data_IF_753094324286
#
_entry.id   IF_753094324286
#
_cell.length_a   1.000
_cell.length_b   1.000
_cell.length_c   1.000
_cell.angle_alpha   90.00
_cell.angle_beta   90.00
_cell.angle_gamma   90.00
#
_symmetry.space_group_name_H-M   'P 1'
#
loop_
_entity.id
_entity.type
_entity.pdbx_description
1 polymer ?
#
# COMPACT_ATOMS: atom_id res chain seq x y z
N UNK A 1 -7.84 -33.21 -4.97
CA UNK A 1 -8.37 -31.96 -3.74
C UNK A 1 -6.84 -31.63 -3.98
N UNK A 2 -5.42 -31.95 -3.65
CA UNK A 2 -4.35 -31.23 -3.04
C UNK A 2 -3.81 -30.66 -4.01
N UNK A 3 -3.75 -30.58 -5.32
CA UNK A 3 -3.20 -29.82 -6.55
C UNK A 3 -3.58 -28.14 -6.74
N UNK A 4 -4.39 -27.96 -6.16
CA UNK A 4 -4.66 -26.36 -6.57
C UNK A 4 -3.68 -25.45 -5.35
N UNK A 5 -3.67 -26.19 -4.60
CA UNK A 5 -3.22 -25.32 -3.10
C UNK A 5 -1.75 -25.63 -3.66
N UNK A 6 -1.07 -26.66 -4.24
CA UNK A 6 0.51 -26.94 -4.51
C UNK A 6 1.01 -26.11 -5.82
N UNK A 7 -0.70 -25.81 -6.45
CA UNK A 7 -0.16 -25.23 -7.89
C UNK A 7 -0.02 -23.53 -7.52
N UNK A 8 -1.01 -22.97 -6.49
CA UNK A 8 -1.07 -21.77 -6.03
C UNK A 8 0.31 -21.38 -5.40
N UNK A 9 0.66 -22.19 -4.45
CA UNK A 9 1.94 -22.23 -3.45
C UNK A 9 3.39 -22.08 -4.51
N UNK A 10 3.11 -23.14 -5.23
CA UNK A 10 4.41 -23.16 -6.52
C UNK A 10 4.33 -22.41 -7.42
N UNK A 11 3.58 -21.63 -7.55
CA UNK A 11 3.13 -20.03 -8.64
C UNK A 11 4.07 -18.93 -7.83
N UNK A 12 3.27 -18.72 -6.82
CA UNK A 12 3.80 -17.78 -5.59
C UNK A 12 5.46 -17.63 -5.64
N UNK A 13 5.69 -19.18 -5.26
CA UNK A 13 7.38 -19.45 -5.19
C UNK A 13 7.65 -18.40 -6.17
N UNK A 14 7.93 -18.85 -7.59
CA UNK A 14 8.06 -18.95 -8.69
C UNK A 14 8.46 -17.45 -9.02
N UNK A 15 6.53 -16.63 -8.84
CA UNK A 15 6.81 -15.15 -8.70
C UNK A 15 7.67 -14.56 -7.85
N UNK A 16 7.94 -14.81 -6.44
CA UNK A 16 8.44 -14.19 -5.96
C UNK A 16 10.07 -14.26 -5.78
N UNK A 17 10.50 -15.69 -6.46
CA UNK A 17 11.95 -16.30 -6.74
C UNK A 17 12.36 -15.01 -7.54
N UNK A 18 11.79 -14.86 -8.74
CA UNK A 18 12.26 -14.27 -9.86
C UNK A 18 12.43 -12.91 -9.39
N UNK A 19 11.46 -11.99 -8.12
CA UNK A 19 11.50 -10.77 -8.06
C UNK A 19 12.75 -10.57 -6.80
N UNK A 20 12.66 -11.65 -6.00
CA UNK A 20 14.14 -11.75 -5.41
C UNK A 20 15.64 -12.01 -5.83
N UNK A 21 15.62 -12.30 -6.93
CA UNK A 21 16.70 -12.73 -7.93
C UNK A 21 17.27 -11.23 -8.35
N UNK A 22 15.98 -10.54 -9.09
CA UNK A 22 16.50 -9.39 -10.24
C UNK A 22 16.79 -8.11 -8.67
N UNK A 23 16.28 -8.14 -7.12
CA UNK A 23 16.52 -7.26 -6.35
C UNK A 23 17.60 -7.57 -5.92
N UNK A 24 18.73 -9.33 -5.58
CA UNK A 24 20.15 -9.13 -4.83
C UNK A 24 20.91 -9.31 -6.27
N UNK A 25 20.85 -9.45 -7.66
CA UNK A 25 21.74 -8.23 -8.91
C UNK A 25 21.95 -6.90 -8.59
N UNK A 26 20.79 -6.39 -8.10
CA UNK A 26 20.67 -5.10 -8.23
C UNK A 26 21.32 -4.79 -6.28
N UNK A 27 21.78 -5.66 -5.34
CA UNK A 27 22.67 -5.50 -4.28
C UNK A 27 21.96 -5.94 -3.11
N UNK A 28 20.70 -5.84 -3.21
CA UNK A 28 19.59 -6.03 -2.29
C UNK A 28 20.26 -7.35 -1.33
N UNK A 29 20.05 -7.24 -0.15
CA UNK A 29 20.27 -8.77 0.87
C UNK A 29 19.06 -9.06 1.45
N UNK A 30 18.09 -9.99 0.62
CA UNK A 30 16.64 -9.81 0.91
C UNK A 30 16.38 -11.46 0.67
N UNK A 31 15.83 -12.02 1.28
CA UNK A 31 15.42 -13.49 0.93
C UNK A 31 13.64 -13.65 0.38
N UNK A 32 13.24 -12.38 0.97
CA UNK A 32 11.28 -12.06 0.42
C UNK A 32 11.33 -10.84 -0.44
N UNK A 33 10.84 -10.20 -0.65
CA UNK A 33 9.83 -9.04 -1.03
C UNK A 33 9.69 -8.62 0.32
N UNK A 34 8.48 -8.95 1.23
CA UNK A 34 8.26 -8.53 2.10
C UNK A 34 9.68 -8.51 3.22
N UNK A 35 10.81 -8.58 3.09
CA UNK A 35 12.14 -8.23 3.80
C UNK A 35 12.16 -6.52 3.39
N UNK A 36 11.67 -6.02 2.61
CA UNK A 36 11.91 -4.29 2.21
C UNK A 36 10.59 -3.63 2.76
N UNK A 37 9.51 -4.01 3.13
CA UNK A 37 8.19 -3.98 3.51
C UNK A 37 8.47 -3.19 4.87
N UNK A 38 9.76 -3.49 5.38
CA UNK A 38 10.30 -3.48 7.35
C UNK A 38 11.54 -2.54 6.89
N UNK A 39 12.30 -2.60 5.71
CA UNK A 39 13.50 -1.78 6.03
C UNK A 39 13.27 -0.24 5.97
N UNK A 40 13.62 0.50 6.33
CA UNK A 40 13.35 1.92 6.51
C UNK A 40 14.35 2.87 5.86
N UNK A 41 15.30 1.75 5.24
CA UNK A 41 16.42 2.98 4.32
C UNK A 41 15.68 2.71 3.04
N UNK A 42 14.99 4.00 2.38
CA UNK A 42 14.36 4.13 0.77
C UNK A 42 14.37 3.66 -0.37
N UNK A 43 15.61 2.84 -0.09
CA UNK A 43 16.36 1.83 -1.28
C UNK A 43 15.84 2.32 -2.97
N UNK A 44 16.19 3.59 -3.14
CA UNK A 44 15.62 4.18 -4.55
C UNK A 44 16.08 3.59 -5.73
N UNK A 45 17.35 2.61 -5.18
CA UNK A 45 18.03 2.30 -6.69
C UNK A 45 17.02 0.70 -6.91
N UNK A 46 16.37 0.31 -5.76
CA UNK A 46 15.35 -0.60 -6.17
C UNK A 46 13.75 -0.47 -6.70
N UNK A 47 13.54 0.97 -6.44
CA UNK A 47 12.73 1.42 -6.96
C UNK A 47 11.87 0.73 -8.01
N UNK A 48 12.67 1.45 -9.59
CA UNK A 48 12.50 0.78 -10.56
C UNK A 48 12.65 -0.24 -11.00
N UNK A 49 13.06 -1.27 -10.37
CA UNK A 49 13.11 -3.08 -10.24
C UNK A 49 11.66 -3.12 -9.57
N UNK A 50 11.29 -3.10 -8.17
CA UNK A 50 9.78 -2.87 -8.04
C UNK A 50 8.46 -2.62 -8.74
N UNK A 51 8.79 -1.58 -9.54
CA UNK A 51 7.92 -1.32 -10.70
C UNK A 51 7.86 -1.97 -11.70
N UNK A 52 9.17 -2.37 -12.86
CA UNK A 52 8.62 -3.43 -13.58
C UNK A 52 8.11 -4.52 -12.95
N UNK A 53 8.70 -5.20 -11.74
CA UNK A 53 7.88 -6.55 -11.62
C UNK A 53 6.14 -6.20 -10.85
N UNK A 54 5.52 -4.97 -10.81
CA UNK A 54 4.38 -4.57 -10.41
C UNK A 54 3.43 -4.97 -11.40
N UNK A 55 4.09 -4.77 -12.81
CA UNK A 55 3.41 -4.66 -13.60
C UNK A 55 3.04 -6.02 -14.57
N UNK A 56 3.97 -6.88 -14.20
CA UNK A 56 3.77 -8.75 -14.92
C UNK A 56 2.60 -9.02 -14.07
N UNK A 57 1.89 -9.94 -14.84
CA UNK A 57 0.61 -10.64 -14.12
C UNK A 57 0.76 -11.57 -13.06
N UNK A 58 1.26 -11.18 -11.89
CA UNK A 58 1.59 -11.72 -11.09
C UNK A 58 0.05 -11.73 -10.06
N UNK A 59 0.67 -12.68 -9.31
CA UNK A 59 -0.82 -13.22 -7.91
C UNK A 59 -0.95 -11.69 -7.21
N UNK A 60 -2.18 -11.82 -6.63
CA UNK A 60 -2.89 -10.39 -5.89
C UNK A 60 -1.99 -10.42 -4.45
N UNK A 61 -1.57 -11.45 -3.82
CA UNK A 61 -0.44 -11.41 -2.83
C UNK A 61 0.69 -11.12 -3.48
N UNK A 62 1.55 -11.51 -4.60
CA UNK A 62 2.68 -11.33 -5.08
C UNK A 62 2.51 -9.32 -5.13
N UNK A 63 1.59 -9.17 -6.09
CA UNK A 63 1.48 -7.84 -6.10
C UNK A 63 1.53 -7.12 -4.60
N UNK A 64 0.82 -7.13 -4.03
CA UNK A 64 0.59 -6.94 -2.98
C UNK A 64 1.73 -6.33 -1.76
N UNK A 65 2.78 -7.61 -1.86
CA UNK A 65 3.93 -7.38 -1.25
C UNK A 65 4.97 -6.31 -2.18
N UNK A 66 5.15 -6.75 -3.32
CA UNK A 66 5.77 -5.80 -4.17
C UNK A 66 5.48 -3.98 -4.17
N UNK A 67 3.88 -3.49 -4.12
CA UNK A 67 2.91 -2.49 -3.44
C UNK A 67 3.33 -2.21 -2.24
N UNK A 68 3.34 -2.84 -1.13
CA UNK A 68 3.91 -2.18 0.10
C UNK A 68 5.54 -2.03 0.77
N UNK A 69 6.34 -2.71 -0.08
CA UNK A 69 7.28 -2.54 -0.52
C UNK A 69 7.48 -1.17 -1.61
N UNK A 70 6.73 -0.41 -2.21
CA UNK A 70 6.39 0.61 -3.26
C UNK A 70 6.48 1.72 -1.70
N UNK A 71 5.89 1.35 -0.73
CA UNK A 71 5.79 2.98 0.48
C UNK A 71 6.90 3.31 0.72
N UNK A 72 7.81 4.18 0.05
CA UNK A 72 8.88 4.83 0.18
C UNK A 72 8.71 6.14 -0.51
N UNK A 73 9.41 7.34 -0.38
CA UNK A 73 9.22 8.77 -0.94
C UNK A 73 10.08 8.38 -2.57
N UNK A 74 10.85 7.86 -2.52
CA UNK A 74 11.38 7.21 -4.27
C UNK A 74 10.48 6.76 -5.04
N UNK A 75 9.20 6.27 -4.57
CA UNK A 75 8.27 6.10 -5.56
C UNK A 75 7.63 6.56 -5.75
N UNK A 76 7.41 8.23 -5.29
CA UNK A 76 7.06 9.40 -6.17
C UNK A 76 7.28 9.56 -7.36
N UNK A 77 8.06 9.45 -8.37
CA UNK A 77 8.30 9.34 -9.56
C UNK A 77 7.49 8.55 -10.29
N UNK A 78 6.92 7.78 -9.80
CA UNK A 78 5.65 6.49 -10.31
C UNK A 78 4.38 6.85 -10.14
N UNK A 79 4.21 8.24 -9.37
CA UNK A 79 2.97 8.58 -8.70
C UNK A 79 1.87 8.48 -9.48
N UNK A 80 1.75 8.73 -10.81
CA UNK A 80 0.32 8.79 -11.56
C UNK A 80 0.11 7.19 -12.10
N UNK A 81 1.09 6.25 -11.97
CA UNK A 81 1.03 4.73 -12.38
C UNK A 81 0.26 4.35 -11.32
N UNK A 82 0.76 4.37 -10.04
CA UNK A 82 -0.02 3.68 -8.68
C UNK A 82 -1.39 4.21 -8.76
N UNK A 83 -1.30 5.45 -8.27
CA UNK A 83 -2.93 6.00 -8.58
C UNK A 83 -3.49 5.40 -9.76
N UNK A 84 -3.11 4.94 -10.81
CA UNK A 84 -4.07 4.47 -11.70
C UNK A 84 -4.55 3.25 -11.37
N UNK A 85 -3.27 2.25 -10.91
CA UNK A 85 -3.42 0.96 -10.23
C UNK A 85 -4.04 1.01 -9.21
N UNK A 86 -4.60 2.07 -8.56
CA UNK A 86 -5.29 1.97 -6.87
C UNK A 86 -6.61 2.11 -7.40
N UNK A 87 -7.28 3.04 -8.50
CA UNK A 87 -8.31 3.44 -8.93
C UNK A 87 -8.79 1.89 -9.72
N UNK A 88 -8.35 1.04 -9.98
CA UNK A 88 -8.45 -0.21 -10.86
C UNK A 88 -8.23 -1.28 -10.08
N UNK A 89 -7.86 -1.06 -8.84
CA UNK A 89 -7.74 -2.45 -8.13
C UNK A 89 -8.98 -2.85 -7.12
N UNK A 90 -8.84 -4.08 -7.73
CA UNK A 90 -10.51 -4.53 -7.39
C UNK A 90 -10.59 -4.94 -5.31
N UNK A 91 -11.71 -4.44 -4.81
CA UNK A 91 -11.68 -4.89 -3.37
C UNK A 91 -12.21 -6.17 -2.44
N UNK A 92 -12.08 -6.77 -1.39
CA UNK A 92 -13.34 -7.51 -0.97
C UNK A 92 -12.48 -9.46 -1.10
N UNK A 93 -13.37 -9.85 -0.98
CA UNK A 93 -12.92 -11.47 -1.12
C UNK A 93 -12.37 -12.16 -2.50
N UNK A 94 -11.72 -12.30 -2.33
CA UNK A 94 -11.22 -13.53 -3.38
C UNK A 94 -11.83 -14.79 -2.92
N UNK A 95 -11.38 -16.18 -3.49
CA UNK A 95 -12.20 -17.21 -3.45
C UNK A 95 -12.11 -17.85 -2.39
N UNK A 96 -13.02 -18.46 -1.79
CA UNK A 96 -12.98 -19.17 -0.99
C UNK A 96 -12.43 -20.69 -1.35
N UNK A 97 -11.55 -21.46 -1.08
CA UNK A 97 -11.51 -23.21 -1.86
C UNK A 97 -11.78 -24.04 -0.45
N UNK A 98 -12.10 -25.18 -1.06
CA UNK A 98 -12.93 -26.15 -0.22
C UNK A 98 -11.89 -26.67 0.90
N UNK A 99 -12.24 -26.23 2.18
CA UNK A 99 -11.85 -26.69 3.18
C UNK A 99 -10.98 -25.29 3.60
N UNK A 100 -11.50 -24.17 3.75
CA UNK A 100 -10.89 -23.21 4.42
C UNK A 100 -12.08 -22.72 4.66
N UNK A 101 -12.32 -22.15 6.20
CA UNK A 101 -12.92 -21.55 6.43
C UNK A 101 -12.93 -20.41 6.51
N UNK A 102 -11.45 -19.57 6.14
CA UNK A 102 -10.96 -18.02 6.24
C UNK A 102 -11.23 -17.96 4.48
N UNK A 103 -12.15 -16.63 4.35
CA UNK A 103 -12.05 -16.07 2.76
C UNK A 103 -11.01 -15.35 2.77
N UNK A 104 -10.47 -15.60 1.53
CA UNK A 104 -9.02 -15.52 0.88
C UNK A 104 -9.34 -13.35 0.93
N UNK A 105 -8.59 -12.75 1.44
CA UNK A 105 -8.76 -11.23 1.47
C UNK A 105 -8.07 -10.57 0.02
N UNK A 106 -8.56 -10.01 -0.64
CA UNK A 106 -7.82 -9.41 -1.76
C UNK A 106 -7.07 -7.85 -1.24
N UNK A 107 -5.55 -8.34 -1.08
CA UNK A 107 -4.84 -6.91 -0.13
C UNK A 107 -3.98 -5.94 -0.88
N UNK A 108 -4.40 -6.31 -2.41
CA UNK A 108 -3.53 -5.66 -3.09
C UNK A 108 -4.05 -4.17 -3.38
N UNK A 109 -5.09 -3.40 -3.92
CA UNK A 109 -5.72 -2.02 -3.56
C UNK A 109 -5.15 -1.65 -1.41
N UNK A 110 -5.06 -2.46 -0.76
CA UNK A 110 -4.65 -2.04 0.84
C UNK A 110 -3.08 -1.23 0.27
N UNK A 111 -2.62 -2.21 -0.13
CA UNK A 111 -0.98 -2.34 -0.08
C UNK A 111 -0.23 -0.89 -1.31
N UNK A 112 -1.60 -0.78 -2.74
CA UNK A 112 -1.63 0.68 -3.47
C UNK A 112 -1.80 1.74 -2.70
N UNK A 113 -2.45 1.62 -1.62
CA UNK A 113 -2.83 2.61 -0.12
C UNK A 113 -1.55 3.09 0.60
N UNK A 114 -0.76 2.07 0.55
CA UNK A 114 0.19 2.33 1.29
C UNK A 114 1.10 2.68 0.54
N UNK A 115 1.54 2.10 -0.54
CA UNK A 115 2.77 2.98 -1.62
C UNK A 115 2.47 4.64 -1.84
N UNK A 116 1.24 4.95 -2.36
CA UNK A 116 0.42 6.35 -2.22
C UNK A 116 1.10 7.04 -0.87
N UNK A 117 0.52 6.35 0.09
CA UNK A 117 1.18 7.18 1.33
C UNK A 117 2.29 7.43 1.71
N UNK A 118 3.25 6.06 1.50
CA UNK A 118 4.56 6.36 1.37
C UNK A 118 5.29 7.08 0.10
N UNK A 119 4.28 7.28 -0.53
CA UNK A 119 5.00 8.49 -1.92
C UNK A 119 4.99 9.86 -2.30
N UNK A 120 3.79 10.14 -1.37
CA UNK A 120 3.25 11.72 -1.66
C UNK A 120 4.02 12.72 -1.25
N UNK A 121 4.08 13.52 -1.87
CA UNK A 121 4.65 14.73 -1.93
C UNK A 121 3.68 15.79 -1.83
N UNK A 122 4.81 17.26 -1.59
CA UNK A 122 3.65 18.45 -1.11
C UNK A 122 2.60 18.57 -2.69
N UNK A 123 2.94 18.70 -3.48
CA UNK A 123 2.46 18.57 -5.64
C UNK A 123 1.12 17.75 -5.56
N UNK A 124 1.05 16.10 -5.04
CA UNK A 124 0.87 15.35 -5.01
C UNK A 124 -0.47 14.96 -3.81
N UNK A 125 -0.31 15.97 -2.69
CA UNK A 125 -1.49 15.61 -1.85
C UNK A 125 -2.63 16.14 -1.92
N UNK A 126 -2.75 17.23 -2.59
CA UNK A 126 -4.26 17.42 -3.25
C UNK A 126 -4.81 16.29 -3.73
N UNK A 127 -4.33 15.67 -5.10
CA UNK A 127 -4.61 14.25 -5.07
C UNK A 127 -5.04 13.17 -4.29
N UNK A 128 -4.16 12.84 -3.09
CA UNK A 128 -3.86 11.70 -2.47
C UNK A 128 -5.56 12.38 -1.34
N UNK A 129 -5.51 13.58 -1.25
CA UNK A 129 -6.65 14.28 -0.44
C UNK A 129 -8.10 13.68 -1.29
N UNK A 130 -8.22 13.70 -2.56
CA UNK A 130 -9.30 13.38 -3.20
C UNK A 130 -10.15 11.70 -3.12
N UNK A 131 -8.65 11.24 -3.47
CA UNK A 131 -8.55 9.75 -3.04
C UNK A 131 -9.36 9.29 -1.65
N UNK A 132 -8.48 10.18 -0.52
CA UNK A 132 -9.09 9.59 0.85
C UNK A 132 -10.78 10.13 0.76
N UNK A 133 -11.72 11.03 0.02
CA UNK A 133 -12.52 11.54 0.56
C UNK A 133 -13.31 10.24 -0.44
N UNK A 134 -13.33 9.86 -1.62
CA UNK A 134 -14.04 9.04 -2.26
C UNK A 134 -14.42 7.80 -1.69
N UNK A 135 -15.81 7.60 -1.39
CA UNK A 135 -15.93 6.65 -0.75
C UNK A 135 -16.17 5.70 -1.50
N UNK A 136 -15.97 5.36 -2.69
CA UNK A 136 -15.73 4.59 -3.53
C UNK A 136 -14.79 3.66 -3.73
N UNK A 137 -13.61 3.81 -3.03
CA UNK A 137 -12.36 3.40 -2.34
C UNK A 137 -12.16 2.13 -1.20
N UNK A 138 -13.49 2.13 -0.26
CA UNK A 138 -13.89 1.69 0.72
C UNK A 138 -12.77 1.76 1.81
N UNK A 139 -12.63 0.59 2.27
CA UNK A 139 -11.98 0.86 3.60
C UNK A 139 -10.12 1.00 3.59
N UNK A 140 -9.80 0.75 2.35
CA UNK A 140 -8.03 1.40 2.16
C UNK A 140 -8.04 2.54 1.82
N UNK A 141 -8.70 3.34 2.44
CA UNK A 141 -8.86 5.07 2.15
C UNK A 141 -8.41 5.18 3.48
N UNK A 142 -8.39 4.47 4.22
CA UNK A 142 -7.91 4.75 6.21
C UNK A 142 -6.11 4.63 6.00
N UNK A 143 -5.61 3.66 4.71
CA UNK A 143 -4.40 4.05 4.55
C UNK A 143 -3.70 5.06 3.79
N UNK A 144 -4.44 6.13 3.47
CA UNK A 144 -4.22 7.34 2.54
C UNK A 144 -4.59 8.29 3.67
N UNK A 145 -4.70 8.40 4.69
CA UNK A 145 -5.16 9.61 5.86
C UNK A 145 -3.26 10.01 6.73
N UNK A 146 -2.78 8.56 7.01
CA UNK A 146 -1.32 8.76 7.60
C UNK A 146 -0.61 9.85 7.56
N UNK A 147 -0.50 10.77 5.91
CA UNK A 147 0.15 11.35 6.13
C UNK A 147 -0.59 13.05 6.39
N UNK A 148 -1.40 13.16 6.27
CA UNK A 148 -2.32 14.30 6.50
C UNK A 148 -1.92 14.61 7.64
N UNK A 149 -1.51 12.84 8.65
CA UNK A 149 -1.28 13.55 10.38
C UNK A 149 -0.10 14.29 10.83
N UNK A 150 0.80 14.26 9.65
CA UNK A 150 2.29 14.25 10.11
C UNK A 150 2.33 15.92 8.84
N UNK A 151 1.07 16.15 7.92
CA UNK A 151 1.73 17.53 6.87
C UNK A 151 1.21 18.38 8.24
N UNK A 152 2.07 19.98 7.56
CA UNK A 152 1.44 20.82 8.24
C UNK A 152 0.51 21.88 7.42
N UNK A 153 0.41 21.70 6.02
CA UNK A 153 -0.37 22.24 5.13
C UNK A 153 -1.90 22.38 5.33
N UNK A 154 -2.09 23.81 4.93
CA UNK A 154 -3.66 24.35 5.40
C UNK A 154 -4.72 22.97 4.90
N UNK A 155 -4.38 22.74 3.58
CA UNK A 155 -4.86 21.79 3.09
C UNK A 155 -5.05 20.39 4.02
N UNK A 156 -3.97 19.95 4.10
CA UNK A 156 -4.55 18.89 5.18
C UNK A 156 -5.14 19.02 6.63
N UNK A 157 -4.82 20.20 7.26
CA UNK A 157 -5.79 20.53 8.42
C UNK A 157 -7.44 20.29 8.06
N UNK A 158 -7.86 20.94 6.58
CA UNK A 158 -8.70 20.94 6.24
C UNK A 158 -9.70 19.91 6.14
N UNK A 159 -8.63 19.40 5.62
CA UNK A 159 -9.31 17.40 4.71
C UNK A 159 -9.44 16.78 6.02
N UNK A 160 -8.44 16.99 7.11
CA UNK A 160 -8.95 16.53 8.66
C UNK A 160 -9.77 16.75 9.18
N UNK A 161 -10.07 18.20 9.28
CA UNK A 161 -11.67 18.55 9.96
C UNK A 161 -12.97 17.81 9.33
N UNK A 162 -12.72 18.32 7.91
CA UNK A 162 -13.70 17.55 7.02
C UNK A 162 -14.21 16.07 7.13
N UNK A 163 -13.08 15.01 7.13
CA UNK A 163 -12.93 14.20 7.16
C UNK A 163 -13.13 13.03 8.48
N UNK A 164 -12.76 14.01 9.54
CA UNK A 164 -13.81 13.56 10.81
C UNK A 164 -15.17 12.95 10.93
N UNK A 165 -16.12 13.65 10.15
CA UNK A 165 -17.00 13.48 10.05
C UNK A 165 -17.52 11.66 9.21
N UNK A 166 -16.55 11.11 8.30
CA UNK A 166 -16.97 10.35 7.43
C UNK A 166 -16.99 9.08 8.37
N UNK A 167 -17.66 8.42 8.41
CA UNK A 167 -18.56 7.10 9.34
C UNK A 167 -17.06 5.97 9.11
N UNK A 168 -16.27 6.03 8.17
CA UNK A 168 -15.22 4.66 8.22
C UNK A 168 -14.00 5.92 8.79
N UNK A 169 -13.75 7.06 8.84
CA UNK A 169 -11.96 7.31 8.85
C UNK A 169 -12.27 8.34 10.44
N UNK A 170 -13.66 8.89 10.79
CA UNK A 170 -13.88 9.08 12.11
C UNK A 170 -13.22 8.89 12.96
N UNK A 171 -13.33 7.33 12.97
CA UNK A 171 -12.54 6.29 14.74
C UNK A 171 -11.27 7.20 14.71
N UNK A 172 -10.34 6.89 13.49
CA UNK A 172 -9.02 7.02 13.68
C UNK A 172 -8.63 8.66 13.43
N UNK A 173 -8.86 9.18 12.70
CA UNK A 173 -8.99 10.50 12.94
C UNK A 173 -9.02 11.93 14.22
N UNK A 174 -10.52 10.80 15.17
CA UNK A 174 -10.83 11.35 16.30
C UNK A 174 -9.74 11.11 17.16
N UNK A 175 -8.96 9.73 17.02
CA UNK A 175 -7.49 9.42 17.82
C UNK A 175 -6.70 10.70 17.82
N UNK A 176 -6.19 11.13 16.90
CA UNK A 176 -5.23 11.90 16.95
C UNK A 176 -4.96 13.08 17.40
N UNK A 177 -6.68 13.69 18.12
CA UNK A 177 -6.45 14.65 18.94
C UNK A 177 -5.76 14.21 20.47
N UNK A 178 -5.54 12.93 20.94
CA UNK A 178 -4.95 12.72 22.15
C UNK A 178 -3.78 12.69 21.95
N UNK A 179 -2.49 12.98 21.18
CA UNK A 179 -1.30 12.89 21.12
C UNK A 179 -0.19 14.33 21.10
N UNK A 180 -1.14 15.32 20.90
CA UNK A 180 -0.55 16.76 20.58
C UNK A 180 -1.22 17.63 22.26
N UNK A 181 -1.55 16.82 23.49
CA UNK A 181 -1.98 18.03 24.71
C UNK A 181 -0.56 17.18 25.71
N UNK A 182 0.33 16.70 25.45
CA UNK A 182 1.29 16.26 26.17
C UNK A 182 3.11 16.54 26.23
N UNK A 183 3.18 17.92 25.77
CA UNK A 183 4.36 18.32 26.41
C UNK A 183 4.01 20.02 26.35
N UNK A 184 3.71 20.67 27.64
CA UNK A 184 3.66 21.69 27.81
C UNK A 184 3.72 21.52 29.25
N UNK A 185 5.02 21.82 30.28
CA UNK A 185 5.21 21.69 31.68
C UNK A 185 6.90 22.28 31.63
#
# INVERSE_FOLDING_TARGET
MGDIWAIRDARRLEEEQTIVNDLREAGANVTSVWDLVNSRSGYPTLVPILMKHLQLPYSDRTRSGIARALAVPAASEYWDFLVQQYINAKEGKGPVFPGEETEFVLGFKEALACALSGSVTEDTLPQLIELAKDPAHGESRLLLIGPLRRSKAAISKDAVDELRHDPQLAKEINSWRRSNDGVRS
#
